data_IF_916136518967
#
_entry.id   IF_916136518967
#
_cell.length_a   1.000
_cell.length_b   1.000
_cell.length_c   1.000
_cell.angle_alpha   90.00
_cell.angle_beta   90.00
_cell.angle_gamma   90.00
#
_symmetry.space_group_name_H-M   'P 1'
#
loop_
_entity.id
_entity.type
_entity.pdbx_description
1 polymer ?
#
# COMPACT_ATOMS: atom_id res chain seq x y z
N UNK A 1 19.18 -3.68 -18.12
CA UNK A 1 18.91 -1.99 -17.31
C UNK A 1 17.65 -1.86 -16.56
N UNK A 2 17.88 -2.17 -15.03
CA UNK A 2 16.65 -1.51 -14.55
C UNK A 2 17.21 -0.13 -14.52
N UNK A 3 16.84 0.94 -14.64
CA UNK A 3 16.76 2.67 -14.59
C UNK A 3 16.97 3.17 -13.35
N UNK A 4 15.99 2.45 -12.24
CA UNK A 4 15.64 3.35 -11.25
C UNK A 4 15.89 2.23 -10.76
N UNK A 5 16.55 2.62 -9.23
CA UNK A 5 16.83 2.27 -7.66
C UNK A 5 15.83 2.38 -7.17
N UNK A 6 14.71 2.29 -6.84
CA UNK A 6 14.13 2.69 -5.52
C UNK A 6 13.94 2.07 -4.10
N UNK A 7 14.06 3.47 -3.52
CA UNK A 7 13.83 2.88 -2.18
C UNK A 7 12.82 2.22 -1.50
N UNK A 8 11.93 2.72 -1.68
CA UNK A 8 10.55 1.69 -1.71
C UNK A 8 9.84 1.07 -2.95
N UNK A 9 8.74 0.20 -2.65
CA UNK A 9 7.77 -0.43 -3.44
C UNK A 9 6.47 -0.45 -2.79
N UNK A 10 5.54 0.02 -3.56
CA UNK A 10 4.44 0.17 -2.85
C UNK A 10 3.14 -0.79 -3.61
N UNK A 11 2.69 -2.27 -3.49
CA UNK A 11 1.21 -2.59 -4.27
C UNK A 11 0.28 -2.02 -3.02
N UNK A 12 -0.74 -1.50 -3.84
CA UNK A 12 -2.08 -0.13 -3.24
C UNK A 12 -2.95 -1.40 -3.18
N UNK A 13 -3.16 -2.57 -4.15
CA UNK A 13 -4.48 -3.26 -3.59
C UNK A 13 -4.21 -4.56 -4.68
N UNK A 14 -4.51 -5.45 -4.20
CA UNK A 14 -4.61 -6.91 -5.44
C UNK A 14 -6.14 -6.95 -5.30
N UNK A 15 -7.11 -6.47 -6.07
CA UNK A 15 -8.03 -6.86 -6.85
C UNK A 15 -7.99 -7.35 -8.18
N UNK A 16 -8.71 -8.21 -8.61
CA UNK A 16 -9.32 -8.75 -10.21
C UNK A 16 -9.85 -7.72 -10.94
N UNK A 17 -8.59 -6.21 -11.33
CA UNK A 17 -9.27 -5.44 -12.37
C UNK A 17 -8.34 -6.33 -13.48
N UNK A 18 -9.05 -5.93 -14.26
CA UNK A 18 -8.97 -6.86 -15.92
C UNK A 18 -8.34 -7.93 -15.88
N UNK A 19 -8.92 -9.17 -15.16
CA UNK A 19 -8.64 -10.48 -15.90
C UNK A 19 -8.51 -10.77 -17.14
N UNK A 20 -8.73 -9.93 -18.14
CA UNK A 20 -8.76 -10.45 -19.72
C UNK A 20 -6.89 -10.16 -19.86
N UNK A 21 -5.39 -10.06 -19.46
CA UNK A 21 -4.24 -9.48 -19.04
C UNK A 21 -4.04 -10.88 -18.42
N UNK A 22 -4.20 -11.11 -17.29
CA UNK A 22 -3.24 -11.58 -16.48
C UNK A 22 -4.25 -13.55 -15.82
N UNK A 23 -5.31 -14.11 -16.90
CA UNK A 23 -5.87 -14.84 -16.71
C UNK A 23 -6.41 -16.15 -15.20
N UNK A 24 -5.90 -15.73 -14.29
CA UNK A 24 -6.39 -15.27 -12.63
C UNK A 24 -5.28 -14.33 -11.67
N UNK A 25 -6.26 -14.62 -10.52
CA UNK A 25 -5.84 -13.54 -9.35
C UNK A 25 -4.36 -14.06 -9.19
N UNK A 26 -3.92 -15.28 -9.24
CA UNK A 26 -2.37 -15.64 -8.84
C UNK A 26 -1.49 -14.93 -9.84
N UNK A 27 -2.17 -15.06 -11.09
CA UNK A 27 -1.52 -14.16 -12.07
C UNK A 27 -0.86 -12.66 -11.86
N UNK A 28 -2.07 -12.10 -11.66
CA UNK A 28 -2.13 -10.37 -11.21
C UNK A 28 -1.32 -10.68 -9.71
N UNK A 29 -1.05 -11.79 -8.45
CA UNK A 29 -0.48 -11.74 -7.91
C UNK A 29 0.76 -11.56 -7.99
N UNK A 30 1.50 -12.40 -8.40
CA UNK A 30 2.93 -12.74 -9.83
C UNK A 30 3.19 -11.69 -9.99
N UNK A 31 2.11 -10.91 -10.83
CA UNK A 31 2.74 -9.56 -11.81
C UNK A 31 3.10 -8.51 -10.73
N UNK A 32 2.23 -8.37 -9.42
CA UNK A 32 2.45 -7.25 -8.72
C UNK A 32 3.98 -7.51 -7.69
N UNK A 33 3.77 -8.46 -7.52
CA UNK A 33 4.92 -9.17 -6.71
C UNK A 33 6.61 -8.89 -7.18
N UNK A 34 6.32 -8.75 -8.64
CA UNK A 34 7.78 -8.37 -9.43
C UNK A 34 8.11 -7.13 -9.10
N UNK A 35 7.86 -6.27 -8.30
CA UNK A 35 7.90 -4.83 -7.93
C UNK A 35 9.43 -4.92 -7.01
N UNK A 36 9.07 -5.92 -6.20
CA UNK A 36 9.78 -6.43 -4.62
C UNK A 36 10.96 -6.70 -5.23
N UNK A 37 11.32 -7.60 -6.13
CA UNK A 37 12.82 -7.87 -7.22
C UNK A 37 13.67 -6.69 -7.22
N UNK A 38 13.05 -5.34 -7.48
CA UNK A 38 13.31 -4.29 -7.46
C UNK A 38 13.82 -3.50 -6.49
N UNK A 39 13.96 -4.01 -5.29
CA UNK A 39 14.66 -3.27 -3.88
C UNK A 39 16.01 -3.47 -3.77
N UNK A 40 16.28 -3.05 -3.15
CA UNK A 40 17.47 -2.83 -2.63
C UNK A 40 17.34 -3.76 -1.28
N UNK A 41 18.37 -4.12 -0.54
CA UNK A 41 18.58 -4.87 0.59
C UNK A 41 18.14 -3.80 1.82
N UNK A 42 18.33 -2.62 1.78
CA UNK A 42 17.62 -1.64 2.43
C UNK A 42 16.00 -0.92 2.27
N UNK A 43 15.81 -1.46 1.19
CA UNK A 43 14.71 -0.87 0.88
C UNK A 43 13.51 -1.23 1.28
N UNK A 44 12.41 -0.80 1.22
CA UNK A 44 11.24 -0.76 2.14
C UNK A 44 10.12 -1.36 1.17
N UNK A 45 9.48 -2.80 1.48
CA UNK A 45 8.36 -3.19 0.98
C UNK A 45 6.90 -2.32 1.56
N UNK A 46 5.99 -1.89 0.82
CA UNK A 46 5.02 -1.38 1.26
C UNK A 46 3.87 -1.89 0.81
N UNK A 47 2.75 -2.43 1.78
CA UNK A 47 1.33 -3.67 1.20
C UNK A 47 0.25 -3.29 2.06
N UNK A 48 -0.67 -3.43 0.99
CA UNK A 48 -2.12 -3.38 1.76
C UNK A 48 -2.31 -4.23 2.60
N UNK A 49 -2.76 -4.28 4.10
CA UNK A 49 -3.16 -5.51 4.91
C UNK A 49 -4.38 -6.37 4.55
N UNK A 50 -5.31 -5.74 3.69
CA UNK A 50 -6.51 -6.00 3.65
C UNK A 50 -6.92 -6.92 2.63
N UNK A 51 -5.77 -6.41 0.81
CA UNK A 51 -5.90 -7.15 -0.06
C UNK A 51 -4.04 -7.45 -0.32
N UNK A 52 -3.41 -8.26 -0.02
CA UNK A 52 -1.98 -8.66 -0.46
C UNK A 52 -1.98 -10.36 -0.67
N UNK A 53 -0.38 -10.86 -1.22
CA UNK A 53 -0.32 -11.86 -1.12
C UNK A 53 0.77 -12.22 -0.37
N UNK A 54 0.94 -11.82 0.67
CA UNK A 54 2.26 -12.23 1.35
C UNK A 54 2.52 -13.14 1.50
N UNK A 55 1.62 -14.50 1.30
CA UNK A 55 2.41 -15.77 1.72
C UNK A 55 3.55 -16.20 0.52
N UNK A 56 2.91 -15.57 -0.71
CA UNK A 56 4.10 -15.82 -1.47
C UNK A 56 5.05 -14.74 -1.63
N UNK A 57 4.80 -12.90 -1.26
CA UNK A 57 6.02 -12.21 -1.58
C UNK A 57 6.72 -11.67 -0.64
N UNK A 58 6.80 -12.64 0.99
CA UNK A 58 7.19 -12.44 1.99
C UNK A 58 8.64 -13.82 1.73
N UNK A 59 8.80 -14.21 0.80
CA UNK A 59 9.77 -14.88 0.52
C UNK A 59 10.71 -13.51 -0.91
N UNK A 60 9.90 -13.15 -1.44
CA UNK A 60 10.60 -11.88 -3.05
C UNK A 60 11.14 -10.75 -1.57
N UNK A 61 10.44 -10.57 -0.64
CA UNK A 61 10.93 -9.01 0.15
C UNK A 61 12.21 -9.64 1.35
N UNK A 62 12.17 -10.76 1.70
CA UNK A 62 12.84 -11.30 2.74
C UNK A 62 13.12 -10.49 3.66
N UNK A 63 14.13 -10.39 3.91
CA UNK A 63 14.61 -9.72 5.70
C UNK A 63 14.26 -8.05 5.14
N UNK A 64 14.21 -7.37 3.77
CA UNK A 64 13.59 -6.17 3.79
C UNK A 64 12.47 -5.41 4.82
N UNK A 65 12.66 -4.16 5.24
CA UNK A 65 11.85 -3.59 6.34
C UNK A 65 10.17 -3.58 5.36
N UNK A 66 8.92 -3.82 5.96
CA UNK A 66 7.84 -4.28 5.56
C UNK A 66 6.98 -3.03 6.14
N UNK A 67 6.37 -2.82 5.68
CA UNK A 67 5.28 -1.23 6.24
C UNK A 67 4.06 -2.01 5.36
N UNK A 68 2.43 -2.22 6.41
CA UNK A 68 1.44 -2.57 6.18
C UNK A 68 0.46 -1.22 6.40
N UNK A 69 -0.11 -1.01 5.40
CA UNK A 69 -1.26 0.08 5.08
C UNK A 69 -2.57 -0.70 5.28
N UNK A 70 -3.66 -0.70 6.12
CA UNK A 70 -5.34 -0.86 6.11
C UNK A 70 -6.20 0.14 6.84
N UNK A 71 -7.03 0.58 5.70
CA UNK A 71 -8.64 1.21 6.75
C UNK A 71 -8.95 0.32 7.70
N UNK A 72 -8.82 -0.82 7.80
CA UNK A 72 -9.85 -1.44 8.71
C UNK A 72 -8.84 -2.48 9.56
N UNK A 73 -7.69 -2.92 9.70
CA UNK A 73 -6.75 -3.56 10.40
C UNK A 73 -5.72 -2.26 11.42
N UNK A 74 -6.12 -2.50 12.92
CA UNK A 74 -5.35 -1.73 13.37
C UNK A 74 -4.27 -2.18 13.76
N UNK A 75 -3.66 -3.35 13.44
CA UNK A 75 -2.57 -3.98 13.49
C UNK A 75 -1.09 -3.22 12.41
N UNK A 76 -1.63 -2.58 11.52
CA UNK A 76 -1.06 -2.07 10.15
C UNK A 76 -0.27 -0.60 10.63
N UNK A 77 1.03 -0.62 10.03
CA UNK A 77 1.64 0.63 10.45
C UNK A 77 1.42 2.38 9.62
N UNK A 78 0.45 1.93 9.02
CA UNK A 78 -0.69 2.79 8.30
C UNK A 78 -2.17 3.10 8.08
N UNK A 79 -2.79 3.81 9.24
CA UNK A 79 -4.36 3.18 9.76
C UNK A 79 -5.09 4.45 9.32
N UNK A 80 -6.52 4.25 9.41
CA UNK A 80 -7.41 5.42 9.44
C UNK A 80 -7.98 4.96 10.75
N UNK A 81 -8.18 6.71 11.73
CA UNK A 81 -9.12 6.26 12.80
C UNK A 81 -9.95 7.61 12.67
N UNK A 82 -11.10 7.62 13.55
CA UNK A 82 -12.01 8.72 13.77
C UNK A 82 -12.43 8.99 12.02
N UNK A 83 -13.31 8.25 11.48
CA UNK A 83 -13.79 8.10 10.35
C UNK A 83 -15.00 8.91 10.17
N UNK A 84 -14.97 10.09 9.54
CA UNK A 84 -16.43 10.36 9.30
C UNK A 84 -16.44 10.63 8.06
N UNK A 85 -17.87 10.29 7.46
CA UNK A 85 -18.46 10.71 5.65
C UNK A 85 -19.04 12.47 5.70
N UNK A 86 -18.64 13.44 5.46
CA UNK A 86 -19.40 14.58 5.45
C UNK A 86 -19.76 15.34 3.87
N UNK A 87 -20.28 16.15 3.85
CA UNK A 87 -21.13 17.03 2.58
C UNK A 87 -19.91 17.27 1.50
N UNK A 88 -18.35 17.59 2.54
CA UNK A 88 -17.33 18.23 2.07
C UNK A 88 -16.11 16.95 1.81
N UNK A 89 -16.51 15.36 2.11
CA UNK A 89 -15.57 14.45 1.65
C UNK A 89 -15.67 13.67 2.77
N UNK A 90 -14.22 12.90 3.22
CA UNK A 90 -14.58 12.07 4.00
C UNK A 90 -13.28 12.60 5.14
N UNK A 91 -13.38 12.51 6.00
CA UNK A 91 -12.66 13.10 7.40
C UNK A 91 -11.48 12.06 8.16
N UNK A 92 -10.19 11.90 8.43
CA UNK A 92 -10.18 10.89 9.25
C UNK A 92 -9.05 11.27 9.93
N UNK A 93 -8.52 10.48 10.60
CA UNK A 93 -7.07 10.59 11.58
C UNK A 93 -6.18 9.45 11.11
N UNK A 94 -5.26 10.07 9.74
CA UNK A 94 -3.83 9.11 9.21
C UNK A 94 -2.92 8.52 10.78
N UNK A 95 -3.41 7.05 10.57
CA UNK A 95 -1.86 7.31 12.19
C UNK A 95 -0.79 6.38 11.15
N UNK A 96 0.44 7.12 11.20
CA UNK A 96 1.86 6.66 10.35
C UNK A 96 2.61 6.15 12.01
N UNK A 97 3.51 5.55 11.63
CA UNK A 97 4.87 5.17 12.17
C UNK A 97 5.73 6.24 13.03
N UNK A 98 5.16 7.60 12.29
CA UNK A 98 6.14 8.72 13.37
C UNK A 98 4.80 10.08 13.49
N UNK A 99 3.64 9.29 13.60
CA UNK A 99 2.91 10.75 14.43
C UNK A 99 1.55 10.22 13.56
N UNK A 100 0.19 11.41 14.43
CA UNK A 100 -0.97 11.12 13.59
C UNK A 100 -1.10 12.56 13.07
N UNK A 101 -1.83 12.63 11.81
CA UNK A 101 -2.28 13.64 10.97
C UNK A 101 -3.61 13.60 10.51
N UNK A 102 -4.62 14.52 11.02
CA UNK A 102 -5.64 14.79 10.97
C UNK A 102 -5.59 14.81 9.03
N UNK A 103 -6.70 14.10 8.43
CA UNK A 103 -6.69 14.27 6.83
C UNK A 103 -8.26 14.49 6.43
N UNK A 104 -8.22 15.72 5.50
CA UNK A 104 -10.05 15.69 4.89
C UNK A 104 -9.73 15.40 3.20
N UNK A 105 -10.16 14.24 2.83
CA UNK A 105 -10.32 13.98 1.54
C UNK A 105 -11.13 14.10 0.72
N UNK A 106 -11.60 15.01 -0.10
CA UNK A 106 -12.71 15.41 -0.84
C UNK A 106 -13.31 14.43 -1.86
N UNK A 107 -13.14 13.15 -1.50
CA UNK A 107 -13.59 11.68 -2.41
C UNK A 107 -14.18 11.46 -0.94
N UNK A 108 -15.40 10.34 -1.70
CA UNK A 108 -16.01 9.42 -0.90
C UNK A 108 -15.51 8.29 -0.81
N UNK A 109 -15.38 7.23 0.37
CA UNK A 109 -15.59 6.07 -0.01
C UNK A 109 -13.93 5.47 0.58
N UNK A 110 -14.20 4.70 1.45
CA UNK A 110 -12.91 3.70 2.04
C UNK A 110 -11.61 3.23 1.05
N UNK A 111 -12.07 2.75 -0.32
CA UNK A 111 -10.58 2.86 -1.51
C UNK A 111 -10.08 4.44 -1.32
N UNK A 112 -10.98 5.14 -1.37
CA UNK A 112 -9.60 6.70 -1.35
C UNK A 112 -9.52 6.77 0.06
N UNK A 113 -9.65 5.95 1.09
CA UNK A 113 -8.47 6.20 2.55
C UNK A 113 -7.76 5.45 2.04
N UNK A 114 -8.22 4.11 2.34
CA UNK A 114 -7.09 3.11 1.56
C UNK A 114 -5.64 4.05 0.84
N UNK A 115 -6.21 4.52 -0.41
CA UNK A 115 -5.11 5.07 -1.30
C UNK A 115 -4.39 6.26 -0.79
N UNK A 116 -5.07 7.17 0.20
CA UNK A 116 -4.18 7.98 0.88
C UNK A 116 -3.26 7.48 2.09
N UNK A 117 -3.65 6.51 2.58
CA UNK A 117 -2.58 5.46 3.51
C UNK A 117 -1.56 5.08 2.69
N UNK A 118 -1.26 4.53 1.20
CA UNK A 118 -0.87 4.05 0.93
C UNK A 118 0.27 5.24 0.71
N UNK A 119 -0.21 6.12 -0.08
CA UNK A 119 0.64 7.29 -0.63
C UNK A 119 1.33 7.42 0.75
N UNK A 120 0.79 7.51 1.87
CA UNK A 120 1.60 8.43 3.22
C UNK A 120 2.92 7.27 3.18
N UNK A 121 2.35 5.66 2.80
CA UNK A 121 3.45 5.44 3.19
C UNK A 121 4.89 5.48 1.91
N UNK A 122 4.23 5.71 0.68
CA UNK A 122 5.41 6.25 0.14
C UNK A 122 6.03 7.31 0.10
N UNK A 123 5.74 8.04 0.63
CA UNK A 123 6.49 9.27 0.95
C UNK A 123 7.24 8.96 2.21
N UNK A 124 6.75 8.18 3.03
CA UNK A 124 7.42 8.26 4.67
C UNK A 124 8.84 6.95 3.69
N UNK A 125 9.05 6.33 3.10
CA UNK A 125 9.37 5.47 2.37
C UNK A 125 10.36 5.82 1.19
N UNK A 126 10.46 7.08 0.58
CA UNK A 126 10.91 7.45 -0.18
C UNK A 126 10.72 6.54 -1.61
N UNK A 127 9.49 6.21 -2.14
CA UNK A 127 8.63 4.82 -2.38
C UNK A 127 8.31 5.57 -4.00
N UNK A 128 8.36 4.96 -4.93
CA UNK A 128 7.77 5.03 -6.36
C UNK A 128 6.05 3.75 -6.11
N UNK A 129 4.90 4.65 -6.83
CA UNK A 129 3.46 3.19 -6.73
C UNK A 129 3.61 2.42 -7.71
N UNK A 130 3.15 1.98 -7.87
CA UNK A 130 2.47 0.72 -9.11
C UNK A 130 0.64 -0.15 -8.48
#
# INVERSE_FOLDING_TARGET
MSLTRPEAALVNNLAAAHLEGFGSLEGVAKAKGEIYTGLPDDGIAILNADNNDWLNWQSIIGSRKTWRFSPNAANSDFTATNIHVTSHGTEFTLTTPTGGVDVLLPLPGRHNIANALAAAGAVDGGGRVA
#
